data_IF_132542630840
#
_entry.id   IF_132542630840
#
_cell.length_a   1.000
_cell.length_b   1.000
_cell.length_c   1.000
_cell.angle_alpha   90.00
_cell.angle_beta   90.00
_cell.angle_gamma   90.00
#
_symmetry.space_group_name_H-M   'P 1'
#
loop_
_entity.id
_entity.type
_entity.pdbx_description
1 polymer ?
#
# COMPACT_ATOMS: atom_id res chain seq x y z
N UNK A 1 23.37 -5.94 16.56
CA UNK A 1 22.86 -4.72 15.90
C UNK A 1 23.04 -4.45 14.41
N UNK A 2 23.89 -5.73 13.77
CA UNK A 2 23.93 -5.35 11.57
C UNK A 2 22.88 -6.27 11.51
N UNK A 3 22.40 -7.50 11.98
CA UNK A 3 21.31 -8.44 11.68
C UNK A 3 20.25 -8.06 11.90
N UNK A 4 20.18 -7.21 13.18
CA UNK A 4 18.27 -6.04 13.37
C UNK A 4 18.61 -5.18 12.38
N UNK A 5 19.14 -4.75 12.08
CA UNK A 5 19.29 -3.42 10.65
C UNK A 5 18.93 -4.31 9.55
N UNK A 6 19.46 -5.39 9.21
CA UNK A 6 19.02 -6.49 7.93
C UNK A 6 17.85 -6.05 7.97
N UNK A 7 17.54 -6.92 8.98
CA UNK A 7 16.02 -7.40 9.19
C UNK A 7 14.39 -6.24 8.63
N UNK A 8 15.13 -5.52 9.37
CA UNK A 8 14.07 -4.17 9.20
C UNK A 8 14.16 -4.17 8.04
N UNK A 9 15.14 -3.68 7.01
CA UNK A 9 15.30 -3.45 5.34
C UNK A 9 14.55 -4.75 5.13
N UNK A 10 14.48 -5.99 4.99
CA UNK A 10 13.69 -6.81 4.58
C UNK A 10 12.70 -6.96 4.84
N UNK A 11 11.70 -6.41 6.23
CA UNK A 11 10.55 -6.28 6.48
C UNK A 11 9.98 -4.64 5.50
N UNK A 12 11.04 -3.62 5.41
CA UNK A 12 10.34 -2.71 4.94
C UNK A 12 10.39 -2.80 3.24
N UNK A 13 11.27 -3.49 2.72
CA UNK A 13 11.16 -4.02 1.35
C UNK A 13 9.71 -4.97 0.68
N UNK A 14 9.79 -5.93 1.93
CA UNK A 14 8.61 -6.42 1.83
C UNK A 14 7.43 -6.23 1.80
N UNK A 15 7.38 -4.87 2.50
CA UNK A 15 6.16 -4.28 3.19
C UNK A 15 5.83 -2.73 1.89
N UNK A 16 6.96 -2.85 1.25
CA UNK A 16 6.47 -1.77 -0.18
C UNK A 16 5.89 -2.85 -1.44
N UNK A 17 6.55 -3.80 -1.35
CA UNK A 17 5.79 -4.49 -2.56
C UNK A 17 4.61 -5.27 -2.28
N UNK A 18 4.63 -5.39 -1.18
CA UNK A 18 2.85 -5.87 -0.47
C UNK A 18 2.03 -4.56 -1.54
N UNK A 19 1.99 -3.35 -0.73
CA UNK A 19 1.98 -2.01 -1.13
C UNK A 19 1.67 -2.21 -3.04
N UNK A 20 2.77 -2.10 -3.30
CA UNK A 20 2.65 -1.83 -4.55
C UNK A 20 1.65 -3.35 -5.40
N UNK A 21 1.61 -4.41 -4.76
CA UNK A 21 0.66 -5.84 -5.69
C UNK A 21 -0.69 -5.16 -4.84
N UNK A 22 -0.50 -4.73 -4.13
CA UNK A 22 -2.19 -4.41 -3.23
C UNK A 22 -2.65 -2.83 -3.95
N UNK A 23 -2.08 -2.38 -4.37
CA UNK A 23 -2.79 -1.16 -4.80
C UNK A 23 -2.74 -1.69 -6.62
N UNK A 24 -1.82 -2.65 -7.30
CA UNK A 24 -1.96 -2.96 -8.76
C UNK A 24 -3.61 -4.11 -8.65
N UNK A 25 -3.62 -4.60 -7.76
CA UNK A 25 -5.18 -5.34 -7.71
C UNK A 25 -6.10 -5.03 -7.66
N UNK A 26 -5.50 -3.65 -6.53
CA UNK A 26 -7.28 -2.68 -6.46
C UNK A 26 -7.31 -2.04 -8.32
N UNK A 27 -6.37 -1.38 -8.70
CA UNK A 27 -6.70 -0.78 -9.81
C UNK A 27 -7.33 -1.57 -10.65
N UNK A 28 -6.96 -3.04 -10.75
CA UNK A 28 -7.24 -4.21 -11.79
C UNK A 28 -9.13 -4.31 -11.15
N UNK A 29 -9.14 -4.45 -9.81
CA UNK A 29 -10.57 -4.63 -9.65
C UNK A 29 -11.67 -3.74 -9.84
N UNK A 30 -11.03 -2.35 -9.54
CA UNK A 30 -11.78 -1.52 -9.53
C UNK A 30 -12.05 -1.07 -11.36
N UNK A 31 -13.28 -0.55 -11.65
CA UNK A 31 -14.04 -0.37 -13.14
C UNK A 31 -13.35 0.65 -13.81
N UNK A 32 -13.07 1.68 -12.66
CA UNK A 32 -13.25 2.69 -13.29
C UNK A 32 -11.50 3.28 -13.16
N UNK A 33 -10.96 3.90 -13.63
CA UNK A 33 -9.18 4.19 -13.95
C UNK A 33 -8.58 5.44 -12.73
N UNK A 34 -8.36 4.68 -11.20
CA UNK A 34 -7.72 5.80 -10.30
C UNK A 34 -7.00 6.84 -11.14
N UNK A 35 -6.20 6.43 -11.18
CA UNK A 35 -5.18 7.57 -11.85
C UNK A 35 -5.92 8.83 -12.94
N UNK A 36 -6.85 8.43 -13.54
CA UNK A 36 -7.12 9.94 -14.27
C UNK A 36 -8.25 10.33 -13.69
N UNK A 37 -9.02 9.70 -12.33
CA UNK A 37 -9.95 9.97 -11.26
C UNK A 37 -9.03 10.99 -10.58
N UNK A 38 -8.24 10.66 -10.05
CA UNK A 38 -6.97 11.39 -9.14
C UNK A 38 -6.82 12.61 -10.48
N UNK A 39 -6.55 12.62 -11.27
CA UNK A 39 -6.18 13.70 -12.16
C UNK A 39 -6.97 14.70 -12.55
N UNK A 40 -8.37 13.78 -12.49
CA UNK A 40 -9.75 14.71 -12.92
C UNK A 40 -9.72 15.36 -11.36
N UNK A 41 -9.27 15.51 -10.17
CA UNK A 41 -9.43 16.23 -9.27
C UNK A 41 -10.60 15.63 -8.08
N UNK A 42 -11.01 14.20 -8.54
CA UNK A 42 -12.05 13.44 -7.58
C UNK A 42 -11.25 13.04 -6.34
N UNK A 43 -11.62 13.83 -5.01
CA UNK A 43 -11.53 13.23 -4.45
C UNK A 43 -12.04 11.92 -3.49
N UNK A 44 -12.85 11.90 -4.14
CA UNK A 44 -13.61 10.09 -3.73
C UNK A 44 -12.09 9.44 -4.03
N UNK A 45 -11.35 9.68 -4.90
CA UNK A 45 -10.67 8.51 -5.98
C UNK A 45 -9.26 8.89 -4.97
N UNK A 46 -8.93 9.91 -3.97
CA UNK A 46 -8.33 10.34 -2.72
C UNK A 46 -8.52 9.33 -1.92
N UNK A 47 -9.56 9.45 -1.37
CA UNK A 47 -9.66 8.99 -0.38
C UNK A 47 -9.38 7.23 -0.47
N UNK A 48 -10.21 6.60 -1.83
CA UNK A 48 -9.77 5.38 -1.93
C UNK A 48 -8.60 4.71 -1.82
N UNK A 49 -7.86 5.83 -2.34
CA UNK A 49 -6.14 5.38 -2.69
C UNK A 49 -5.60 5.76 -1.01
N UNK A 50 -5.89 6.60 -0.70
CA UNK A 50 -5.38 6.57 1.02
C UNK A 50 -5.68 5.34 2.07
N UNK A 51 -7.19 5.19 1.70
CA UNK A 51 -8.06 4.19 2.47
C UNK A 51 -7.23 2.53 2.63
N UNK A 52 -6.76 2.58 1.12
CA UNK A 52 -6.32 1.35 0.57
C UNK A 52 -4.58 1.34 1.67
N UNK A 53 -4.16 2.17 1.31
CA UNK A 53 -2.50 2.17 1.93
C UNK A 53 -2.08 1.93 2.90
N UNK A 54 -3.36 3.03 4.05
CA UNK A 54 -3.94 2.47 5.51
C UNK A 54 -4.26 1.36 5.89
N UNK A 55 -5.27 0.59 4.93
CA UNK A 55 -5.50 -0.69 5.52
C UNK A 55 -4.38 -1.93 5.23
N UNK A 56 -3.58 -1.50 4.45
CA UNK A 56 -2.46 -2.31 3.93
C UNK A 56 -1.24 -1.98 5.02
N UNK A 57 -1.34 -0.62 5.51
CA UNK A 57 0.00 -0.19 6.37
C UNK A 57 -0.47 -1.22 7.46
N UNK A 58 -2.02 -1.35 8.09
CA UNK A 58 -2.34 -1.90 9.43
C UNK A 58 -2.32 -3.02 9.26
N UNK A 59 -2.25 -3.98 8.15
CA UNK A 59 -1.93 -5.21 7.79
C UNK A 59 -0.46 -5.65 8.46
N UNK A 60 0.26 -5.03 7.48
CA UNK A 60 1.63 -5.21 7.23
C UNK A 60 2.24 -5.15 9.09
N UNK A 61 1.78 -3.94 9.50
CA UNK A 61 2.16 -3.94 11.03
C UNK A 61 1.66 -4.64 12.07
N UNK A 62 0.36 -5.13 11.88
CA UNK A 62 -0.23 -6.52 12.76
C UNK A 62 0.32 -7.27 12.43
N UNK A 63 1.42 -8.07 11.38
CA UNK A 63 1.93 -9.26 11.07
C UNK A 63 3.50 -8.43 11.58
N UNK A 64 4.14 -7.54 11.42
CA UNK A 64 5.39 -7.46 11.38
C UNK A 64 5.79 -7.04 13.18
N UNK A 65 4.84 -6.32 13.64
CA UNK A 65 4.77 -6.67 15.11
C UNK A 65 4.14 -7.74 15.57
N UNK A 66 4.98 -8.78 16.67
CA UNK A 66 4.62 -9.66 17.50
C UNK A 66 3.94 -8.77 18.58
#
# INVERSE_FOLDING_TARGET
MLMDVLSIVVYFALGMLLCLVGYKMFDVITPFDLQKELDDHNLGAGFAIAGMFIGIAIIIGGVILP
#
